data_IF_199970020077
#
_entry.id   IF_199970020077
#
_cell.length_a   1.000
_cell.length_b   1.000
_cell.length_c   1.000
_cell.angle_alpha   90.00
_cell.angle_beta   90.00
_cell.angle_gamma   90.00
#
_symmetry.space_group_name_H-M   'P 1'
#
loop_
_entity.id
_entity.type
_entity.pdbx_description
1 polymer ?
#
# COMPACT_ATOMS: atom_id res chain seq x y z
N UNK A 1 -58.15 -4.51 25.56
CA UNK A 1 -56.49 -4.34 25.64
C UNK A 1 -56.22 -4.33 24.23
N UNK A 2 -55.94 -3.21 23.50
CA UNK A 2 -56.15 -3.43 21.83
C UNK A 2 -54.60 -3.21 21.40
N UNK A 3 -53.85 -4.22 21.31
CA UNK A 3 -52.41 -4.50 20.11
C UNK A 3 -52.11 -3.34 19.13
N UNK A 4 -52.09 -2.04 19.26
CA UNK A 4 -51.56 -1.70 17.99
C UNK A 4 -50.60 -2.30 17.16
N UNK A 5 -50.84 -3.03 16.29
CA UNK A 5 -49.74 -3.51 15.22
C UNK A 5 -49.17 -2.00 14.31
N UNK A 6 -47.92 -1.65 14.73
CA UNK A 6 -47.16 -0.68 14.31
C UNK A 6 -46.72 -1.38 12.85
N UNK A 7 -47.76 -1.03 11.53
CA UNK A 7 -46.98 -1.42 10.23
C UNK A 7 -45.81 -0.61 9.71
N UNK A 8 -45.16 -1.82 9.81
CA UNK A 8 -43.59 -1.18 8.84
C UNK A 8 -43.56 -1.02 7.68
N UNK A 9 -43.83 -0.06 7.02
CA UNK A 9 -43.34 0.12 5.05
C UNK A 9 -42.46 -0.99 5.15
N UNK A 10 -43.40 -1.77 4.22
CA UNK A 10 -42.58 -2.79 3.20
C UNK A 10 -41.34 -2.09 2.29
N UNK A 11 -40.22 -2.50 2.22
CA UNK A 11 -39.69 -1.92 1.02
C UNK A 11 -39.76 -2.12 -0.47
N UNK A 12 -39.66 -1.15 -1.23
CA UNK A 12 -40.01 -1.18 -2.02
C UNK A 12 -39.71 -2.41 -3.59
N UNK A 13 -39.87 -3.00 -4.22
CA UNK A 13 -39.24 -3.96 -5.01
C UNK A 13 -38.37 -3.83 -5.66
N UNK A 14 -37.86 -2.85 -5.77
CA UNK A 14 -36.83 -2.02 -6.89
C UNK A 14 -35.45 -2.11 -5.71
N UNK A 15 -36.02 -1.54 -4.46
CA UNK A 15 -35.05 -1.75 -3.44
C UNK A 15 -34.57 -2.78 -2.93
N UNK A 16 -35.37 -3.54 -2.93
CA UNK A 16 -34.89 -5.26 -2.40
C UNK A 16 -34.36 -5.97 -3.34
N UNK A 17 -34.31 -5.68 -5.11
CA UNK A 17 -33.69 -6.21 -6.22
C UNK A 17 -31.94 -5.81 -5.88
N UNK A 18 -31.63 -3.97 -6.14
CA UNK A 18 -30.70 -3.53 -5.44
C UNK A 18 -30.01 -3.77 -4.34
N UNK A 19 -30.59 -4.14 -3.26
CA UNK A 19 -29.88 -4.64 -1.92
C UNK A 19 -29.69 -6.06 -2.57
N UNK A 20 -30.36 -7.35 -2.92
CA UNK A 20 -29.58 -8.03 -3.28
C UNK A 20 -28.53 -8.90 -4.55
N UNK A 21 -28.48 -7.42 -5.25
CA UNK A 21 -27.49 -7.18 -6.00
C UNK A 21 -26.24 -7.30 -5.68
N UNK A 22 -25.69 -6.68 -4.13
CA UNK A 22 -24.99 -5.45 -3.90
C UNK A 22 -24.72 -6.54 -2.55
N UNK A 23 -25.36 -8.20 -2.27
CA UNK A 23 -25.20 -9.18 -1.36
C UNK A 23 -23.60 -9.85 -1.21
N UNK A 24 -22.89 -9.84 -2.19
CA UNK A 24 -22.40 -10.45 -1.91
C UNK A 24 -20.77 -9.62 -1.78
N UNK A 25 -19.72 -9.80 -1.02
CA UNK A 25 -18.51 -9.08 -0.67
C UNK A 25 -18.15 -8.60 -1.92
N UNK A 26 -17.82 -9.78 -2.34
CA UNK A 26 -16.85 -9.26 -3.95
C UNK A 26 -17.42 -8.76 -5.26
N UNK A 27 -18.77 -8.46 -5.52
CA UNK A 27 -19.51 -8.00 -6.15
C UNK A 27 -19.22 -6.01 -5.68
N UNK A 28 -19.58 -5.96 -4.47
CA UNK A 28 -19.62 -4.98 -3.45
C UNK A 28 -17.72 -4.27 -3.76
N UNK A 29 -16.93 -4.80 -3.67
CA UNK A 29 -15.60 -4.84 -4.00
C UNK A 29 -15.14 -4.38 -5.01
N UNK A 30 -16.12 -4.92 -6.22
CA UNK A 30 -16.11 -5.15 -7.52
C UNK A 30 -16.31 -3.45 -8.10
N UNK A 31 -17.47 -3.33 -7.64
CA UNK A 31 -18.40 -1.66 -7.63
C UNK A 31 -17.54 -0.93 -7.44
N UNK A 32 -16.86 -0.84 -5.87
CA UNK A 32 -15.95 0.10 -5.92
C UNK A 32 -14.58 0.02 -6.29
N UNK A 33 -13.80 -0.76 -6.66
CA UNK A 33 -12.96 -0.70 -7.63
C UNK A 33 -13.07 -0.03 -8.87
N UNK A 34 -14.34 -0.92 -9.59
CA UNK A 34 -14.68 0.19 -10.72
C UNK A 34 -15.23 1.60 -10.64
N UNK A 35 -15.84 2.28 -9.45
CA UNK A 35 -15.84 3.54 -9.20
C UNK A 35 -14.37 4.32 -9.13
N UNK A 36 -13.53 3.77 -8.23
CA UNK A 36 -12.18 3.80 -8.20
C UNK A 36 -11.20 4.12 -9.19
N UNK A 37 -11.38 3.17 -10.00
CA UNK A 37 -10.71 3.71 -11.40
C UNK A 37 -11.39 4.62 -12.41
N UNK A 38 -12.58 4.54 -12.40
CA UNK A 38 -13.37 5.85 -13.00
C UNK A 38 -12.68 7.42 -12.20
N UNK A 39 -12.68 7.17 -11.07
CA UNK A 39 -12.12 8.49 -10.18
C UNK A 39 -10.36 9.05 -10.71
N UNK A 40 -9.67 7.99 -10.62
CA UNK A 40 -8.29 7.91 -10.75
C UNK A 40 -8.45 8.22 -12.31
N UNK A 41 -8.70 8.04 -13.57
CA UNK A 41 -8.58 8.59 -14.74
C UNK A 41 -9.03 9.50 -14.89
N UNK A 42 -10.27 10.45 -14.15
CA UNK A 42 -10.85 11.75 -14.24
C UNK A 42 -9.44 13.01 -13.32
N UNK A 43 -9.25 12.17 -12.13
CA UNK A 43 -7.96 12.91 -11.52
C UNK A 43 -6.53 12.77 -12.38
N UNK A 44 -5.97 12.05 -13.10
CA UNK A 44 -4.43 11.38 -13.86
C UNK A 44 -4.87 12.46 -15.08
N UNK A 45 -6.25 13.27 -15.54
CA UNK A 45 -6.28 13.92 -17.20
C UNK A 45 -6.33 14.95 -16.33
N UNK A 46 -6.66 15.62 -14.97
CA UNK A 46 -7.08 16.76 -14.64
C UNK A 46 -5.62 17.55 -13.77
N UNK A 47 -5.01 16.83 -13.80
CA UNK A 47 -3.59 17.20 -13.21
C UNK A 47 -2.30 17.10 -13.93
N UNK A 48 -1.63 18.53 -13.84
CA UNK A 48 -0.13 18.37 -14.54
C UNK A 48 0.61 17.08 -14.55
N UNK A 49 1.95 17.06 -15.35
CA UNK A 49 2.73 16.05 -14.91
C UNK A 49 3.28 16.01 -13.74
N UNK A 50 3.49 17.13 -13.11
CA UNK A 50 4.61 16.92 -11.61
C UNK A 50 3.15 16.53 -10.78
N UNK A 51 2.39 16.57 -10.72
CA UNK A 51 1.06 16.26 -9.98
C UNK A 51 0.92 15.09 -9.92
N UNK A 52 0.85 14.17 -11.57
CA UNK A 52 0.87 12.98 -11.74
C UNK A 52 2.17 12.20 -11.21
N UNK A 53 3.35 12.36 -11.06
CA UNK A 53 4.21 12.08 -10.37
C UNK A 53 4.17 12.15 -9.18
N UNK A 54 3.69 12.59 -8.55
CA UNK A 54 3.32 12.72 -6.40
C UNK A 54 1.99 11.63 -6.46
N UNK A 55 1.33 11.53 -7.41
CA UNK A 55 0.43 10.55 -7.80
C UNK A 55 0.90 8.73 -7.37
N UNK A 56 1.74 9.07 -8.37
CA UNK A 56 2.30 7.85 -8.43
C UNK A 56 2.95 7.51 -7.32
N UNK A 57 3.90 8.22 -6.46
CA UNK A 57 4.59 8.08 -5.19
C UNK A 57 2.94 7.85 -4.04
N UNK A 58 2.18 8.21 -4.18
CA UNK A 58 1.47 7.77 -3.14
C UNK A 58 0.50 6.52 -3.74
N UNK A 59 0.40 6.27 -5.17
CA UNK A 59 -0.09 4.52 -5.77
C UNK A 59 1.44 3.72 -4.57
N UNK A 60 2.47 4.19 -5.62
CA UNK A 60 3.30 2.72 -4.53
C UNK A 60 3.38 2.72 -3.48
N UNK A 61 3.98 3.89 -2.51
CA UNK A 61 3.12 3.82 -1.14
C UNK A 61 2.08 3.27 -0.50
N UNK A 62 1.10 3.59 -1.10
CA UNK A 62 -0.59 3.15 -0.87
C UNK A 62 -0.36 1.25 -1.06
N UNK A 63 0.10 0.79 -1.82
CA UNK A 63 0.47 -0.27 -2.21
C UNK A 63 1.30 -1.38 -1.37
N UNK A 64 2.18 -0.56 -1.02
CA UNK A 64 3.28 -1.32 0.09
C UNK A 64 2.40 -1.42 1.74
N UNK A 65 2.01 0.28 2.06
CA UNK A 65 1.52 0.24 2.83
C UNK A 65 0.55 -0.58 3.42
N UNK A 66 -0.52 -1.09 2.30
CA UNK A 66 -1.56 -1.84 2.06
C UNK A 66 -1.28 -4.18 2.58
N UNK A 67 0.12 -3.64 2.13
CA UNK A 67 0.60 -5.40 2.11
C UNK A 67 1.24 -5.05 3.05
N UNK A 68 1.84 -4.19 4.01
CA UNK A 68 1.92 -4.18 5.77
C UNK A 68 0.68 -4.46 6.56
N UNK A 69 -0.13 -3.55 5.76
CA UNK A 69 -1.39 -3.99 6.70
C UNK A 69 -1.49 -4.96 6.91
N UNK A 70 -1.39 -5.76 5.84
CA UNK A 70 -1.80 -7.18 6.18
C UNK A 70 -1.05 -7.89 7.24
N UNK A 71 -0.01 -7.45 7.35
CA UNK A 71 1.13 -8.40 8.07
C UNK A 71 1.15 -7.72 9.40
N UNK A 72 0.87 -6.41 9.56
CA UNK A 72 1.04 -6.26 10.73
C UNK A 72 -0.30 -6.12 11.29
N UNK A 73 -1.49 -5.16 10.52
CA UNK A 73 -2.83 -4.82 11.03
C UNK A 73 -3.57 -5.80 11.11
N UNK A 74 -3.74 -7.05 10.23
CA UNK A 74 -4.40 -8.24 9.83
C UNK A 74 -4.08 -9.58 11.00
N UNK A 75 -2.25 -9.78 10.70
CA UNK A 75 -1.83 -10.82 11.05
C UNK A 75 -1.40 -10.74 12.88
N UNK A 76 -0.84 -9.40 12.74
CA UNK A 76 -0.07 -8.54 14.34
C UNK A 76 1.41 -9.39 14.14
N UNK A 77 2.09 -9.03 12.75
CA UNK A 77 3.30 -9.31 13.06
C UNK A 77 4.02 -8.17 12.54
N UNK A 78 4.82 -7.06 13.20
CA UNK A 78 5.58 -5.93 13.44
C UNK A 78 6.84 -6.84 12.47
N UNK A 79 6.68 -5.50 10.92
CA UNK A 79 8.13 -5.88 10.21
C UNK A 79 8.34 -4.44 9.70
N UNK A 80 9.49 -4.27 10.01
CA UNK A 80 10.62 -2.90 9.64
C UNK A 80 11.67 -3.38 8.17
N UNK A 81 11.55 -4.47 7.93
CA UNK A 81 11.84 -4.88 6.65
C UNK A 81 11.20 -4.45 5.37
N UNK A 82 10.14 -3.83 5.39
CA UNK A 82 9.58 -3.80 4.49
C UNK A 82 9.89 -3.07 3.09
N UNK A 83 10.55 -2.17 3.10
CA UNK A 83 11.50 -1.44 2.45
C UNK A 83 12.73 -2.34 1.65
N UNK A 84 13.24 -3.12 2.23
CA UNK A 84 13.94 -4.48 1.53
C UNK A 84 12.98 -5.17 0.62
N UNK A 85 11.82 -5.84 0.64
CA UNK A 85 11.25 -6.18 -0.04
C UNK A 85 10.75 -5.42 -1.29
N UNK A 86 10.73 -4.13 -1.14
CA UNK A 86 10.60 -3.35 -2.05
C UNK A 86 11.95 -3.49 -3.00
N UNK A 87 12.89 -3.24 -2.30
CA UNK A 87 14.42 -2.79 -3.25
C UNK A 87 14.15 -4.31 -3.66
N UNK A 88 13.82 -5.60 -3.20
CA UNK A 88 13.81 -6.31 -3.97
C UNK A 88 13.24 -6.58 -5.50
N UNK A 89 12.37 -6.01 -5.54
CA UNK A 89 10.82 -5.55 -6.21
C UNK A 89 11.68 -4.56 -7.38
N UNK A 90 12.11 -3.62 -6.81
CA UNK A 90 12.67 -2.70 -7.83
C UNK A 90 14.09 -2.91 -8.62
N UNK A 91 14.78 -3.87 -7.72
CA UNK A 91 15.85 -4.14 -9.03
C UNK A 91 15.18 -5.18 -9.58
N UNK A 92 14.76 -5.97 -9.47
CA UNK A 92 13.79 -7.29 -10.39
C UNK A 92 13.35 -6.23 -11.58
N UNK A 93 12.83 -5.10 -11.37
CA UNK A 93 12.22 -4.60 -12.74
C UNK A 93 13.03 -3.63 -12.98
N UNK A 94 14.50 -3.35 -12.50
CA UNK A 94 15.69 -2.36 -12.89
C UNK A 94 16.47 -3.35 -13.90
N UNK A 95 16.68 -4.86 -13.59
CA UNK A 95 17.35 -5.86 -14.75
C UNK A 95 16.65 -6.57 -15.34
N UNK A 96 15.48 -6.40 -15.42
CA UNK A 96 14.73 -6.57 -16.63
C UNK A 96 14.26 -5.43 -17.56
N UNK A 97 14.22 -4.14 -17.18
CA UNK A 97 13.95 -3.48 -17.72
C UNK A 97 15.33 -2.69 -18.71
N UNK A 98 16.18 -2.66 -17.88
CA UNK A 98 18.21 -3.08 -18.47
C UNK A 98 18.29 -3.59 -19.77
N UNK A 99 18.16 -4.68 -19.16
CA UNK A 99 18.11 -6.18 -20.11
C UNK A 99 17.37 -5.66 -21.54
N UNK A 100 16.78 -4.88 -21.95
CA UNK A 100 15.82 -4.98 -23.09
C UNK A 100 15.78 -4.25 -24.05
N UNK A 101 16.65 -4.74 -24.68
CA UNK A 101 16.85 -5.17 -25.96
C UNK A 101 15.56 -6.13 -26.56
N UNK A 102 14.98 -6.59 -26.03
CA UNK A 102 13.97 -7.51 -25.71
C UNK A 102 12.21 -7.61 -25.67
N UNK A 103 12.44 -5.99 -25.41
CA UNK A 103 10.79 -5.83 -25.53
C UNK A 103 9.85 -6.54 -24.39
N UNK A 104 10.35 -6.80 -23.32
CA UNK A 104 9.67 -7.29 -22.08
C UNK A 104 8.59 -5.95 -22.10
N UNK A 105 7.36 -6.66 -21.54
CA UNK A 105 6.00 -5.80 -21.58
C UNK A 105 6.16 -5.43 -19.76
N UNK A 106 5.73 -4.14 -19.65
CA UNK A 106 5.26 -3.95 -18.16
C UNK A 106 4.60 -4.82 -17.31
N UNK A 107 3.42 -5.18 -17.77
CA UNK A 107 3.03 -6.05 -16.78
C UNK A 107 3.76 -7.46 -16.39
N UNK A 108 4.30 -7.74 -17.41
CA UNK A 108 5.72 -9.32 -16.98
C UNK A 108 6.68 -8.48 -16.08
N UNK A 109 7.05 -6.94 -16.41
CA UNK A 109 8.06 -6.96 -14.87
C UNK A 109 7.36 -7.10 -13.97
N UNK A 110 5.97 -6.29 -13.42
CA UNK A 110 5.15 -6.15 -12.57
C UNK A 110 4.87 -7.45 -12.03
N UNK A 111 4.94 -8.53 -12.72
CA UNK A 111 4.59 -9.98 -12.57
C UNK A 111 5.88 -10.60 -11.92
N UNK A 112 6.81 -10.59 -12.41
CA UNK A 112 8.33 -10.76 -11.86
C UNK A 112 8.51 -10.25 -10.74
N UNK A 113 8.62 -8.98 -10.41
CA UNK A 113 8.87 -8.03 -9.48
C UNK A 113 7.93 -8.56 -8.05
N UNK A 114 6.95 -9.32 -8.56
CA UNK A 114 5.47 -9.35 -7.14
C UNK A 114 6.21 -10.85 -6.87
N UNK A 115 6.90 -11.64 -8.29
CA UNK A 115 6.85 -13.11 -7.91
C UNK A 115 7.92 -13.22 -7.07
N UNK A 116 9.29 -12.48 -7.30
CA UNK A 116 10.38 -12.40 -6.74
C UNK A 116 10.48 -12.21 -5.63
N UNK A 117 10.11 -10.78 -5.06
CA UNK A 117 9.71 -10.58 -3.56
C UNK A 117 8.98 -11.50 -2.90
N UNK A 118 7.68 -12.22 -3.41
CA UNK A 118 7.01 -12.84 -2.78
C UNK A 118 7.74 -14.42 -2.57
N UNK A 119 8.68 -14.82 -3.35
CA UNK A 119 9.67 -15.51 -2.69
C UNK A 119 10.70 -15.36 -1.86
N UNK A 120 11.19 -14.30 -1.72
CA UNK A 120 12.01 -13.93 -0.53
C UNK A 120 11.31 -13.60 0.68
N UNK A 121 9.72 -13.42 0.44
CA UNK A 121 8.83 -13.35 1.30
C UNK A 121 8.59 -14.76 2.06
N UNK A 122 8.69 -15.89 1.22
CA UNK A 122 8.65 -17.33 1.42
C UNK A 122 9.78 -17.44 2.98
N UNK A 123 10.50 -17.23 1.91
CA UNK A 123 12.00 -17.58 3.05
C UNK A 123 12.34 -17.03 4.33
N UNK A 124 12.17 -15.68 3.60
CA UNK A 124 11.95 -14.85 5.36
C UNK A 124 10.58 -14.79 6.74
N UNK A 125 9.53 -15.35 5.52
CA UNK A 125 8.54 -15.54 6.39
C UNK A 125 8.47 -17.13 7.53
N UNK A 126 9.48 -18.08 6.68
CA UNK A 126 9.54 -19.15 7.20
C UNK A 126 10.18 -18.87 8.69
N UNK A 127 11.52 -18.11 9.02
CA UNK A 127 12.72 -18.16 9.81
C UNK A 127 11.59 -16.78 10.76
N UNK A 128 10.78 -16.02 10.46
CA UNK A 128 9.82 -15.29 10.93
C UNK A 128 8.74 -16.13 12.16
N UNK A 129 8.42 -17.55 11.26
CA UNK A 129 7.07 -17.93 11.67
C UNK A 129 7.82 -19.05 12.97
N UNK A 130 9.35 -18.68 13.40
CA UNK A 130 9.67 -19.29 14.47
C UNK A 130 9.96 -18.21 15.53
N UNK A 131 10.08 -17.12 15.38
CA UNK A 131 10.20 -15.73 15.87
C UNK A 131 9.23 -14.99 16.28
N UNK A 132 8.91 -14.55 17.84
CA UNK A 132 7.74 -13.86 18.14
C UNK A 132 8.23 -12.67 19.12
N UNK A 133 7.48 -11.39 18.49
CA UNK A 133 7.51 -10.28 19.63
C UNK A 133 8.45 -9.26 19.14
N UNK A 134 9.99 -8.87 19.87
CA UNK A 134 10.59 -8.22 19.61
C UNK A 134 11.87 -9.04 18.50
N UNK A 135 12.18 -9.80 18.77
CA UNK A 135 12.62 -10.89 17.89
C UNK A 135 12.66 -10.64 16.40
N UNK A 136 11.30 -10.62 16.06
CA UNK A 136 10.76 -10.14 14.78
C UNK A 136 11.04 -8.77 14.11
N UNK A 137 10.29 -8.39 15.00
CA UNK A 137 11.24 -6.84 14.29
C UNK A 137 12.45 -6.71 14.34
N UNK A 138 13.69 -7.33 15.54
CA UNK A 138 15.32 -7.05 14.92
C UNK A 138 15.35 -7.90 13.48
N UNK A 139 15.02 -8.87 13.23
CA UNK A 139 15.37 -9.91 12.29
C UNK A 139 14.62 -9.34 11.10
N UNK A 140 13.67 -8.60 10.84
CA UNK A 140 13.10 -7.59 9.84
C UNK A 140 14.12 -6.29 9.64
N UNK A 141 14.72 -5.69 10.54
CA UNK A 141 15.47 -4.49 10.88
C UNK A 141 16.59 -5.09 10.50
N UNK A 142 17.37 -6.82 10.60
CA UNK A 142 18.43 -6.57 9.93
C UNK A 142 18.46 -6.87 8.38
N UNK A 143 17.39 -7.51 8.16
CA UNK A 143 16.60 -7.19 6.49
C UNK A 143 16.71 -5.77 5.85
N UNK A 144 16.04 -4.85 6.58
CA UNK A 144 16.25 -3.65 5.84
C UNK A 144 17.59 -3.08 5.82
N UNK A 145 18.95 -3.68 6.57
CA UNK A 145 20.17 -2.97 6.54
C UNK A 145 21.17 -3.94 5.36
N UNK A 146 20.84 -5.16 5.38
CA UNK A 146 21.41 -6.09 4.68
C UNK A 146 20.85 -5.80 3.05
N UNK A 147 20.06 -5.56 2.79
CA UNK A 147 19.83 -5.65 1.56
C UNK A 147 19.95 -4.70 0.66
N UNK A 148 20.18 -2.87 1.37
CA UNK A 148 21.18 -2.45 0.45
C UNK A 148 22.24 -2.90 0.47
N UNK A 149 23.03 -3.33 1.87
CA UNK A 149 24.32 -3.74 1.67
C UNK A 149 24.75 -4.96 0.43
N UNK A 150 24.00 -5.80 0.43
CA UNK A 150 24.60 -6.58 -0.66
C UNK A 150 23.98 -5.55 -2.56
N UNK A 151 23.58 -4.55 -2.49
CA UNK A 151 23.65 -3.98 -3.56
C UNK A 151 25.10 -3.47 -3.95
N UNK A 152 25.29 -2.97 -2.61
CA UNK A 152 26.44 -2.69 -2.41
C UNK A 152 27.82 -3.60 -2.81
N UNK A 153 27.50 -4.93 -2.08
CA UNK A 153 28.59 -5.90 -2.41
C UNK A 153 28.87 -6.30 -3.70
N UNK A 154 27.57 -6.27 -4.46
CA UNK A 154 27.12 -6.87 -5.48
C UNK A 154 27.19 -6.05 -7.24
N UNK A 155 27.95 -5.09 -6.71
CA UNK A 155 27.97 -3.50 -7.14
C UNK A 155 28.36 -3.67 -8.93
N UNK A 156 28.89 -4.76 -9.59
CA UNK A 156 29.15 -5.40 -11.03
C UNK A 156 27.56 -5.37 -11.88
N UNK A 157 26.72 -6.08 -10.66
CA UNK A 157 25.38 -6.05 -10.82
C UNK A 157 24.25 -5.12 -10.65
N UNK A 158 24.73 -4.86 -9.40
CA UNK A 158 23.40 -4.13 -8.91
C UNK A 158 23.56 -2.47 -9.08
N UNK A 159 24.94 -1.78 -10.14
CA UNK A 159 25.18 -1.09 -9.51
C UNK A 159 25.68 -0.02 -8.51
N UNK A 160 26.47 -0.90 -7.29
CA UNK A 160 26.49 -0.08 -6.03
C UNK A 160 25.81 1.04 -5.54
N UNK A 161 26.80 1.90 -5.39
CA UNK A 161 26.12 3.64 -4.82
C UNK A 161 25.29 3.90 -5.56
N UNK A 162 25.43 3.96 -7.03
CA UNK A 162 25.01 4.79 -7.82
C UNK A 162 23.56 4.10 -8.10
N UNK A 163 23.37 2.58 -8.06
CA UNK A 163 22.45 2.13 -8.15
C UNK A 163 22.08 1.48 -9.82
N UNK A 164 20.82 1.20 -10.34
CA UNK A 164 21.03 0.92 -11.79
C UNK A 164 19.82 1.64 -12.30
N UNK A 165 19.80 2.63 -13.61
CA UNK A 165 19.45 2.86 -14.12
C UNK A 165 18.05 2.21 -15.10
N UNK A 166 16.91 2.77 -14.35
CA UNK A 166 15.53 2.21 -15.13
C UNK A 166 15.08 3.06 -16.38
N UNK A 167 15.08 2.58 -17.76
CA UNK A 167 14.75 3.19 -18.95
C UNK A 167 13.71 3.64 -18.70
N UNK A 168 12.84 4.47 -19.65
CA UNK A 168 11.62 5.17 -19.63
C UNK A 168 10.85 3.92 -20.45
N UNK A 169 9.53 3.05 -19.70
CA UNK A 169 8.81 2.10 -20.10
C UNK A 169 8.30 2.68 -21.60
N UNK A 170 8.62 1.92 -22.70
CA UNK A 170 7.93 2.35 -23.68
C UNK A 170 6.36 2.00 -23.88
N UNK A 171 5.45 3.57 -24.16
CA UNK A 171 4.20 3.06 -24.34
C UNK A 171 3.54 2.13 -25.43
N UNK A 172 3.25 1.33 -25.43
CA UNK A 172 2.59 0.31 -26.25
C UNK A 172 1.24 1.58 -27.28
N UNK A 173 2.01 1.49 -28.35
CA UNK A 173 0.95 2.27 -29.33
C UNK A 173 -0.86 2.27 -29.26
N UNK A 174 -0.99 1.13 -29.09
CA UNK A 174 -2.41 0.70 -28.43
C UNK A 174 -3.00 1.42 -27.32
N UNK A 175 -2.00 1.71 -26.97
CA UNK A 175 -2.58 2.20 -25.17
C UNK A 175 -2.59 3.78 -25.52
N UNK A 176 -1.82 4.50 -26.01
CA UNK A 176 -1.97 5.56 -26.76
C UNK A 176 -2.64 5.96 -27.47
N UNK A 177 -3.12 5.21 -28.87
CA UNK A 177 -4.01 5.97 -29.81
C UNK A 177 -5.58 5.51 -28.66
N UNK A 178 -5.80 4.53 -28.07
CA UNK A 178 -6.80 4.73 -27.00
C UNK A 178 -7.29 5.51 -26.13
N UNK A 179 -5.46 6.13 -25.90
CA UNK A 179 -5.95 7.29 -25.05
C UNK A 179 -6.10 8.66 -25.59
N UNK A 180 -5.51 8.73 -26.59
CA UNK A 180 -5.68 9.74 -27.68
C UNK A 180 -6.89 10.09 -28.33
N UNK A 181 -7.85 8.84 -28.35
CA UNK A 181 -9.39 9.01 -28.87
C UNK A 181 -10.11 9.24 -27.67
N UNK A 182 -10.12 9.01 -26.39
CA UNK A 182 -10.71 9.05 -25.31
C UNK A 182 -10.45 10.29 -24.57
N UNK A 183 -9.34 10.92 -24.67
CA UNK A 183 -8.49 12.21 -23.75
C UNK A 183 -8.23 13.57 -24.57
N UNK A 184 -8.06 12.75 -25.69
CA UNK A 184 -7.22 14.37 -26.55
C UNK A 184 -6.19 14.65 -26.22
N UNK A 185 -5.40 13.70 -25.63
CA UNK A 185 -3.69 13.73 -25.11
C UNK A 185 -3.15 12.63 -25.03
N UNK A 186 -1.69 13.08 -25.53
CA UNK A 186 -0.79 11.83 -25.77
C UNK A 186 -0.33 11.33 -24.41
N UNK A 187 -0.39 10.12 -24.69
CA UNK A 187 0.20 9.37 -22.91
C UNK A 187 1.61 9.24 -22.84
N UNK A 188 2.44 10.58 -22.45
CA UNK A 188 3.46 10.23 -21.73
C UNK A 188 3.91 9.14 -20.74
N UNK A 189 5.59 8.68 -21.07
CA UNK A 189 5.66 7.50 -20.06
C UNK A 189 5.76 8.01 -18.70
N UNK A 190 5.90 9.06 -18.41
CA UNK A 190 5.31 9.67 -16.41
C UNK A 190 3.71 9.58 -16.63
N UNK A 191 2.80 9.79 -17.52
CA UNK A 191 1.46 9.35 -17.48
C UNK A 191 1.37 7.88 -17.03
N UNK A 192 2.07 7.29 -18.13
CA UNK A 192 1.59 5.93 -18.58
C UNK A 192 2.03 4.85 -17.00
N UNK A 193 3.13 5.39 -16.93
CA UNK A 193 3.73 5.01 -15.42
C UNK A 193 2.53 5.16 -13.81
N UNK A 194 1.60 6.18 -13.97
CA UNK A 194 0.77 6.62 -12.98
C UNK A 194 -0.03 5.54 -13.20
N UNK A 195 -0.78 5.66 -14.63
CA UNK A 195 -2.16 4.98 -14.63
C UNK A 195 -1.62 3.29 -14.34
N UNK A 196 -0.04 2.78 -14.38
CA UNK A 196 0.17 1.51 -14.60
C UNK A 196 -0.06 1.43 -12.92
N UNK A 197 0.15 2.56 -11.62
CA UNK A 197 0.68 2.60 -10.67
C UNK A 197 -0.82 2.32 -9.90
N UNK A 198 -1.82 3.65 -10.33
CA UNK A 198 -2.96 3.24 -9.75
C UNK A 198 -4.31 2.43 -10.33
N UNK A 199 -3.81 1.73 -11.36
CA UNK A 199 -4.36 0.35 -12.04
C UNK A 199 -4.38 -0.81 -10.94
N UNK A 200 -2.23 -1.06 -10.83
CA UNK A 200 -1.98 -1.70 -9.65
C UNK A 200 -2.23 -1.83 -8.46
N UNK A 201 -2.69 -0.32 -7.88
CA UNK A 201 -3.37 -0.06 -6.14
C UNK A 201 -4.81 -0.21 -6.79
N UNK A 202 -5.09 0.07 -7.53
CA UNK A 202 -7.11 -0.53 -7.31
C UNK A 202 -7.33 -2.06 -7.51
N UNK A 203 -6.20 -2.76 -8.14
CA UNK A 203 -6.13 -4.45 -8.49
C UNK A 203 -5.16 -4.99 -7.01
N UNK A 204 -4.90 -4.49 -6.51
CA UNK A 204 -4.57 -4.77 -5.08
C UNK A 204 -5.04 -4.54 -3.96
N UNK A 205 -5.70 -3.77 -3.44
CA UNK A 205 -6.78 -3.38 -3.18
C UNK A 205 -7.99 -4.14 -2.99
N UNK A 206 -8.35 -4.47 -3.91
CA UNK A 206 -9.69 -4.90 -4.77
C UNK A 206 -9.15 -7.09 -3.94
N UNK A 207 -8.32 -6.83 -4.52
CA UNK A 207 -7.49 -8.56 -4.46
C UNK A 207 -7.40 -8.88 -2.66
N UNK A 208 -7.02 -7.68 -1.92
CA UNK A 208 -6.74 -7.27 -0.31
C UNK A 208 -7.86 -7.28 0.10
N UNK A 209 -9.03 -6.51 -0.21
CA UNK A 209 -10.03 -6.53 0.25
C UNK A 209 -10.92 -7.81 0.40
N UNK A 210 -11.00 -8.55 -0.97
CA UNK A 210 -11.51 -9.82 -1.30
C UNK A 210 -10.81 -11.24 0.35
N UNK A 211 -9.55 -11.64 0.04
CA UNK A 211 -8.83 -11.92 0.87
C UNK A 211 -8.99 -11.42 2.78
N UNK A 212 -9.14 -10.28 2.61
CA UNK A 212 -9.31 -10.16 4.76
C UNK A 212 -11.21 -10.16 4.98
N UNK A 213 -12.01 -10.54 3.80
CA UNK A 213 -13.13 -10.95 3.74
C UNK A 213 -13.12 -12.19 3.91
N UNK A 214 -12.36 -12.97 3.25
CA UNK A 214 -12.32 -14.63 3.51
C UNK A 214 -11.62 -15.04 4.57
N UNK A 215 -11.81 -16.84 4.69
CA UNK A 215 -11.12 -17.48 5.68
C UNK A 215 -10.14 -17.29 6.07
N UNK A 216 -8.93 -16.67 4.83
CA UNK A 216 -7.66 -16.80 5.42
C UNK A 216 -7.39 -15.34 6.24
N UNK A 217 -8.75 -14.49 5.83
CA UNK A 217 -8.47 -12.69 6.76
C UNK A 217 -8.88 -13.26 8.16
N UNK A 218 -10.13 -13.93 8.28
CA UNK A 218 -10.15 -14.51 9.25
C UNK A 218 -8.92 -15.43 10.22
N UNK A 219 -8.77 -16.28 9.95
CA UNK A 219 -7.39 -16.87 10.64
C UNK A 219 -6.48 -16.00 10.98
N UNK A 220 -5.92 -14.83 10.40
CA UNK A 220 -5.06 -13.63 10.33
C UNK A 220 -5.57 -13.00 11.82
N UNK A 221 -6.91 -12.66 11.81
CA UNK A 221 -7.45 -12.07 12.95
C UNK A 221 -7.26 -12.86 14.26
N UNK A 222 -7.90 -14.19 14.41
CA UNK A 222 -7.40 -14.72 14.76
C UNK A 222 -6.25 -15.19 15.79
N UNK A 223 -5.19 -14.74 14.82
CA UNK A 223 -3.96 -15.65 15.69
C UNK A 223 -3.23 -14.51 16.04
N UNK A 224 -3.69 -12.57 15.43
CA UNK A 224 -3.36 -11.66 15.46
C UNK A 224 -4.18 -10.39 17.27
N UNK A 225 -5.65 -11.95 17.09
CA UNK A 225 -6.45 -10.99 18.32
C UNK A 225 -5.83 -12.25 19.82
N UNK A 226 -5.38 -13.76 19.49
CA UNK A 226 -5.07 -14.53 20.71
C UNK A 226 -4.36 -16.00 19.94
N UNK A 227 -2.88 -15.96 20.42
CA UNK A 227 -2.43 -17.13 19.19
C UNK A 227 -2.70 -18.05 20.19
N UNK A 228 -2.81 -18.47 21.34
CA UNK A 228 -2.98 -19.85 22.29
C UNK A 228 -4.66 -20.25 21.45
N UNK A 229 -5.62 -19.44 21.57
CA UNK A 229 -6.82 -19.33 21.47
C UNK A 229 -7.14 -19.86 20.02
N UNK A 230 -6.57 -19.49 18.53
CA UNK A 230 -6.46 -19.76 17.62
C UNK A 230 -5.49 -21.43 17.26
N UNK A 231 -4.75 -21.58 18.08
CA UNK A 231 -3.98 -22.99 17.31
C UNK A 231 -4.61 -23.93 18.30
N UNK A 232 -5.45 -23.68 19.71
CA UNK A 232 -6.47 -24.47 19.93
C UNK A 232 -7.91 -24.87 18.98
N UNK A 233 -8.75 -23.67 18.29
CA UNK A 233 -8.98 -23.71 17.18
C UNK A 233 -8.57 -24.29 16.05
N UNK A 234 -7.82 -24.38 16.01
CA UNK A 234 -6.95 -25.71 14.93
C UNK A 234 -6.48 -24.86 13.74
N UNK A 235 -5.92 -23.65 13.76
CA UNK A 235 -5.14 -22.87 12.87
C UNK A 235 -3.65 -23.32 13.28
N UNK A 236 -3.08 -23.21 12.46
CA UNK A 236 -1.64 -23.46 11.82
C UNK A 236 -1.18 -21.99 12.02
N UNK A 237 -0.36 -21.35 13.21
CA UNK A 237 0.09 -20.10 13.42
C UNK A 237 1.54 -20.17 12.32
N UNK A 238 2.33 -21.30 12.19
CA UNK A 238 3.20 -20.72 10.99
C UNK A 238 3.07 -20.75 10.04
N UNK A 239 2.02 -21.25 9.09
CA UNK A 239 1.31 -21.48 8.29
C UNK A 239 0.58 -20.00 7.70
N UNK A 240 0.03 -19.51 8.91
CA UNK A 240 -0.76 -17.83 8.45
C UNK A 240 0.07 -17.20 8.84
N UNK A 241 0.84 -16.95 9.34
CA UNK A 241 2.17 -16.09 9.24
C UNK A 241 2.96 -16.13 7.72
N UNK A 242 3.55 -17.18 7.63
CA UNK A 242 4.72 -17.76 6.66
C UNK A 242 3.41 -16.51 5.18
N UNK A 243 2.53 -16.91 5.68
CA UNK A 243 1.12 -16.59 3.90
C UNK A 243 1.16 -15.19 3.94
N UNK A 244 0.88 -14.61 5.46
CA UNK A 244 1.18 -13.20 5.75
C UNK A 244 2.19 -12.68 5.21
N UNK A 245 3.46 -13.01 5.46
CA UNK A 245 4.55 -12.63 4.95
C UNK A 245 4.30 -12.37 3.40
N UNK A 246 4.21 -13.23 3.01
CA UNK A 246 4.54 -13.59 1.11
C UNK A 246 3.56 -13.18 0.49
N UNK A 247 2.24 -12.32 0.98
CA UNK A 247 1.59 -11.37 0.49
C UNK A 247 2.00 -10.31 0.75
N UNK A 248 2.41 -9.76 1.65
CA UNK A 248 2.82 -8.37 2.24
C UNK A 248 4.12 -8.22 1.40
N UNK A 249 4.57 -9.09 1.19
CA UNK A 249 6.49 -8.87 0.86
C UNK A 249 6.33 -8.76 -1.02
N UNK A 250 4.88 -10.03 -1.31
CA UNK A 250 4.77 -9.60 -3.45
C UNK A 250 3.90 -8.09 -3.11
N UNK A 251 3.40 -7.78 -2.16
CA UNK A 251 2.44 -6.01 -2.22
C UNK A 251 3.70 -5.18 -2.31
N UNK A 252 4.97 -5.51 -1.68
CA UNK A 252 6.20 -4.66 -1.59
C UNK A 252 6.91 -4.82 -2.85
N UNK A 253 7.20 -5.54 -3.16
CA UNK A 253 7.75 -6.34 -4.91
C UNK A 253 7.23 -5.18 -5.88
N UNK A 254 5.63 -5.38 -5.93
CA UNK A 254 5.09 -4.81 -6.85
C UNK A 254 5.56 -2.91 -6.84
N UNK A 255 5.16 -3.03 -5.59
CA UNK A 255 5.12 -1.14 -5.35
C UNK A 255 6.67 -0.67 -5.11
N UNK A 256 8.04 -1.82 -5.13
CA UNK A 256 9.51 -1.41 -5.43
C UNK A 256 9.70 -1.02 -7.07
N UNK A 257 8.68 -1.39 -8.13
CA UNK A 257 8.76 -1.75 -9.32
C UNK A 257 8.48 -0.90 -9.75
N UNK A 258 7.22 -0.35 -9.29
CA UNK A 258 6.37 1.14 -9.19
C UNK A 258 7.54 2.62 -9.04
N UNK A 259 8.27 1.73 -8.06
CA UNK A 259 8.57 3.12 -7.44
C UNK A 259 10.31 3.32 -8.55
N UNK A 260 10.55 2.26 -8.91
CA UNK A 260 11.61 1.88 -9.66
C UNK A 260 11.73 2.84 -11.36
N UNK A 261 10.42 2.41 -11.75
CA UNK A 261 9.71 3.18 -13.09
C UNK A 261 9.57 4.62 -13.11
N UNK A 262 9.03 5.10 -11.83
CA UNK A 262 8.61 6.19 -11.07
C UNK A 262 9.94 7.05 -11.41
N UNK A 263 10.92 6.72 -10.18
CA UNK A 263 12.46 7.62 -9.81
C UNK A 263 12.99 7.73 -11.10
N UNK A 264 13.03 6.53 -12.25
CA UNK A 264 13.69 5.83 -13.31
C UNK A 264 15.26 5.63 -12.63
N UNK A 265 15.27 4.85 -11.26
CA UNK A 265 16.49 4.21 -10.41
C UNK A 265 16.05 3.12 -9.61
N UNK A 266 17.57 2.34 -9.13
CA UNK A 266 17.00 1.29 -8.11
C UNK A 266 18.42 1.84 -7.23
N UNK A 267 18.45 2.14 -6.46
CA UNK A 267 19.87 2.53 -5.83
C UNK A 267 19.39 2.30 -4.42
N UNK A 268 20.44 1.65 -3.80
CA UNK A 268 20.75 1.35 -2.07
C UNK A 268 19.90 2.71 -1.43
N UNK A 269 20.28 3.71 -1.65
CA UNK A 269 20.01 4.95 -1.04
C UNK A 269 18.48 5.08 -0.96
N UNK A 270 17.56 4.48 -1.62
CA UNK A 270 16.05 4.59 -1.87
C UNK A 270 15.40 3.76 -0.89
N UNK A 271 16.47 2.74 -0.67
CA UNK A 271 15.64 1.05 0.52
C UNK A 271 16.15 1.48 1.80
N UNK A 272 16.27 2.13 2.10
CA UNK A 272 16.98 2.81 3.89
C UNK A 272 16.15 2.19 4.59
N UNK A 273 16.83 1.87 6.09
CA UNK A 273 15.04 2.01 7.09
C UNK A 273 14.25 3.38 7.45
N UNK A 274 14.83 4.19 6.66
CA UNK A 274 13.86 5.54 6.63
C UNK A 274 12.66 4.94 5.98
N UNK A 275 12.74 4.04 4.92
CA UNK A 275 11.43 4.24 4.34
C UNK A 275 10.81 3.00 4.57
N UNK A 276 11.32 1.95 5.18
CA UNK A 276 10.28 0.89 6.23
C UNK A 276 9.82 2.02 7.24
N UNK A 277 10.07 2.58 8.05
CA UNK A 277 9.59 3.48 9.04
C UNK A 277 8.58 4.50 8.65
N UNK A 278 8.61 4.85 7.54
CA UNK A 278 7.39 5.85 6.19
C UNK A 278 6.30 5.26 6.60
N UNK A 279 7.05 3.44 5.74
CA UNK A 279 5.94 2.40 5.63
C UNK A 279 5.12 2.45 6.66
N UNK A 280 5.68 2.17 8.00
CA UNK A 280 5.08 1.93 8.98
C UNK A 280 4.19 2.81 9.84
N UNK A 281 4.80 4.08 9.56
CA UNK A 281 4.01 5.49 10.15
C UNK A 281 2.94 5.72 9.24
N UNK A 282 2.81 5.04 7.97
CA UNK A 282 1.89 5.42 7.08
C UNK A 282 0.68 4.55 7.17
N UNK A 283 1.02 3.41 7.36
CA UNK A 283 0.08 1.89 8.12
C UNK A 283 -0.86 2.80 9.84
N UNK A 284 0.38 3.01 10.68
CA UNK A 284 -0.15 3.42 11.99
C UNK A 284 -1.05 4.83 11.77
N UNK A 285 -0.61 5.83 10.89
CA UNK A 285 -1.44 6.92 10.89
C UNK A 285 -2.88 6.43 10.13
N UNK A 286 -2.68 6.25 9.46
CA UNK A 286 -4.19 5.53 8.59
C UNK A 286 -4.87 4.94 9.47
N UNK A 287 -4.45 3.83 10.35
CA UNK A 287 -5.25 3.07 11.41
C UNK A 287 -4.61 1.55 10.86
N UNK A 288 -4.40 0.58 11.36
CA UNK A 288 -3.99 -0.82 12.06
C UNK A 288 -5.10 -1.37 10.57
N UNK A 289 -5.26 -2.22 10.31
CA UNK A 289 -5.81 -3.30 9.59
C UNK A 289 -6.92 -2.53 8.53
N UNK A 290 -6.98 -1.19 7.87
CA UNK A 290 -7.53 -0.41 7.30
C UNK A 290 -6.72 -0.67 5.97
N UNK A 291 -7.65 -1.25 4.85
CA UNK A 291 -6.74 -0.81 3.83
C UNK A 291 -6.98 0.44 3.14
N UNK A 292 -8.46 1.61 3.42
CA UNK A 292 -8.35 2.64 3.05
C UNK A 292 -7.24 4.00 4.07
N UNK A 293 -7.33 3.10 5.23
CA UNK A 293 -6.32 4.20 6.19
C UNK A 293 -4.60 4.17 5.93
N UNK A 294 -4.33 2.81 4.60
CA UNK A 294 -3.20 2.73 4.28
C UNK A 294 -3.12 3.68 3.16
N UNK A 295 -4.22 3.91 2.42
CA UNK A 295 -4.22 4.93 0.73
C UNK A 295 -4.20 6.49 1.69
N UNK A 296 -4.75 6.80 2.53
CA UNK A 296 -4.54 7.99 3.76
C UNK A 296 -3.33 8.31 4.12
N UNK A 297 -2.89 7.34 4.72
CA UNK A 297 -1.18 7.41 5.38
C UNK A 297 -0.20 7.62 4.29
N UNK A 298 -0.28 6.98 3.43
CA UNK A 298 0.82 7.04 2.10
C UNK A 298 0.17 8.40 1.60
N UNK A 299 -1.34 8.59 1.12
CA UNK A 299 -1.18 10.57 0.55
C UNK A 299 -0.49 11.38 1.67
N UNK A 300 -0.78 11.74 2.99
CA UNK A 300 -0.17 12.36 3.90
C UNK A 300 1.19 12.01 4.17
N UNK A 301 1.96 11.13 4.14
CA UNK A 301 3.46 11.14 4.30
C UNK A 301 3.65 11.87 2.56
N UNK A 302 3.37 11.34 1.55
CA UNK A 302 3.47 11.92 0.17
C UNK A 302 3.37 13.62 0.19
N UNK A 303 2.36 14.03 0.99
CA UNK A 303 2.12 15.52 0.44
C UNK A 303 2.68 16.24 1.85
N UNK A 304 2.66 15.56 3.11
CA UNK A 304 2.89 16.70 3.82
C UNK A 304 4.36 17.24 4.04
N UNK A 305 5.46 16.34 3.15
CA UNK A 305 7.37 17.44 3.16
C UNK A 305 6.88 18.12 2.30
N UNK A 306 6.83 18.26 0.96
CA UNK A 306 6.69 19.47 0.43
C UNK A 306 6.09 20.33 0.40
N UNK A 307 4.82 20.27 0.91
CA UNK A 307 4.09 21.47 1.79
C UNK A 307 4.81 22.16 3.21
N UNK A 308 5.29 21.42 3.63
CA UNK A 308 6.02 21.90 4.58
C UNK A 308 7.33 22.52 4.68
N UNK A 309 8.13 21.86 3.42
CA UNK A 309 9.15 22.74 3.33
C UNK A 309 9.05 23.79 2.11
N UNK A 310 7.87 24.30 1.16
CA UNK A 310 7.34 25.44 1.22
C UNK A 310 7.30 26.35 1.40
N UNK A 311 6.20 25.79 2.77
CA UNK A 311 6.25 26.87 3.47
C UNK A 311 7.28 27.45 5.06
N UNK A 312 8.26 26.66 4.68
CA UNK A 312 9.73 26.87 5.33
C UNK A 312 10.59 27.77 4.57
N UNK A 313 10.63 27.84 3.08
CA UNK A 313 10.72 28.52 1.92
C UNK A 313 10.42 30.25 2.36
N UNK A 314 8.42 30.40 2.47
CA UNK A 314 7.92 31.28 2.34
C UNK A 314 8.13 32.34 3.37
N UNK A 315 8.58 31.17 4.64
CA UNK A 315 8.57 31.80 5.87
C UNK A 315 10.65 32.32 6.20
N UNK A 316 11.18 32.43 5.06
CA UNK A 316 12.34 32.83 4.71
C UNK A 316 13.54 31.75 4.90
N UNK A 317 13.59 30.45 5.57
CA UNK A 317 14.26 29.50 5.67
C UNK A 317 15.34 29.37 4.65
N UNK A 318 16.14 28.94 4.71
CA UNK A 318 17.20 28.71 3.57
C UNK A 318 16.80 27.80 2.88
N UNK A 319 17.17 26.62 1.63
CA UNK A 319 16.75 25.66 1.16
C UNK A 319 16.51 23.90 2.06
N UNK A 320 17.89 24.36 2.51
CA UNK A 320 18.71 23.29 3.74
C UNK A 320 17.97 23.52 4.44
N UNK A 321 17.56 24.18 5.29
CA UNK A 321 16.76 24.55 6.50
C UNK A 321 14.97 24.22 6.66
N UNK A 322 14.73 24.30 5.21
CA UNK A 322 13.28 24.46 5.31
C UNK A 322 13.14 22.97 4.94
N UNK A 323 14.08 21.75 4.16
CA UNK A 323 14.46 20.55 3.73
C UNK A 323 14.13 19.72 4.90
N UNK A 324 15.04 20.31 5.95
CA UNK A 324 15.13 19.45 7.77
C UNK A 324 14.17 19.38 8.12
N UNK A 325 13.47 20.70 8.01
CA UNK A 325 11.99 21.41 8.97
C UNK A 325 10.88 20.07 8.21
N UNK A 326 11.15 19.61 6.76
CA UNK A 326 9.99 18.01 6.75
C UNK A 326 10.03 17.31 7.65
N UNK A 327 10.99 15.98 7.70
CA UNK A 327 11.17 15.32 8.58
C UNK A 327 10.75 15.60 9.92
N UNK A 328 11.32 16.58 10.42
CA UNK A 328 10.97 16.95 12.29
C UNK A 328 9.36 17.18 12.11
N UNK A 329 8.99 17.81 11.07
CA UNK A 329 7.32 18.34 11.78
C UNK A 329 6.48 16.79 11.27
N UNK A 330 6.93 15.54 10.21
CA UNK A 330 6.00 14.69 9.39
C UNK A 330 6.13 13.87 11.42
N UNK A 331 7.65 13.73 11.84
CA UNK A 331 7.62 12.76 13.01
C UNK A 331 6.95 13.62 13.99
N UNK A 332 6.47 14.91 14.27
CA UNK A 332 5.93 15.60 14.95
C UNK A 332 4.19 14.53 14.95
N UNK A 333 4.05 14.95 13.50
CA UNK A 333 2.55 14.88 13.34
C UNK A 333 2.32 13.50 13.37
N UNK A 334 3.00 12.69 13.01
CA UNK A 334 2.89 10.82 13.47
C UNK A 334 3.26 10.57 15.13
N UNK A 335 3.69 11.34 15.89
CA UNK A 335 3.27 11.58 17.21
C UNK A 335 1.70 11.91 17.85
N UNK A 336 1.62 13.40 17.30
CA UNK A 336 0.23 13.56 17.45
C UNK A 336 -0.55 12.83 17.11
N UNK A 337 -0.85 12.28 16.14
CA UNK A 337 -1.54 10.96 15.42
C UNK A 337 -2.04 10.17 16.55
N UNK A 338 -0.69 9.63 16.74
CA UNK A 338 -0.75 8.59 17.60
C UNK A 338 -1.61 8.73 19.26
N UNK A 339 -1.31 10.00 19.71
CA UNK A 339 -1.43 10.57 20.79
C UNK A 339 -3.33 10.40 20.84
N UNK A 340 -3.34 11.13 19.91
CA UNK A 340 -4.98 11.75 19.60
C UNK A 340 -6.24 10.20 18.97
N UNK A 341 -5.70 10.10 17.77
CA UNK A 341 -6.16 8.93 17.20
C UNK A 341 -5.36 7.48 16.96
N UNK A 342 -5.11 6.91 18.38
CA UNK A 342 -4.81 5.65 18.70
C UNK A 342 -5.02 4.70 17.69
N UNK A 343 -6.40 4.71 16.92
CA UNK A 343 -7.20 3.61 15.89
C UNK A 343 -6.75 3.88 14.75
N UNK A 344 -5.35 4.98 14.29
CA UNK A 344 -5.45 5.69 13.35
C UNK A 344 -6.93 6.58 12.73
N UNK A 345 -6.60 7.53 11.87
CA UNK A 345 -7.35 8.16 11.44
C UNK A 345 -8.96 7.81 10.80
N UNK A 346 -8.80 6.80 10.06
CA UNK A 346 -9.98 6.03 9.86
C UNK A 346 -10.56 4.95 11.01
N UNK A 347 -9.77 4.53 11.50
CA UNK A 347 -10.30 3.60 12.61
C UNK A 347 -11.16 4.93 13.81
N UNK A 348 -10.33 6.09 14.11
CA UNK A 348 -11.19 7.13 14.81
C UNK A 348 -12.22 7.45 14.66
N UNK A 349 -12.35 8.01 13.53
CA UNK A 349 -13.83 8.64 12.20
C UNK A 349 -15.02 7.76 12.19
N UNK A 350 -14.50 6.29 12.25
CA UNK A 350 -15.37 5.13 11.84
C UNK A 350 -16.31 4.73 13.40
N UNK A 351 -15.40 4.69 14.67
CA UNK A 351 -16.09 4.73 15.58
C UNK A 351 -16.92 6.06 16.44
N UNK A 352 -16.51 6.65 16.06
CA UNK A 352 -17.26 8.01 15.97
C UNK A 352 -18.76 7.82 15.28
N UNK A 353 -18.27 7.43 14.41
CA UNK A 353 -20.12 7.71 13.16
C UNK A 353 -20.54 5.97 13.72
N UNK A 354 -19.80 5.33 14.14
CA UNK A 354 -20.82 4.40 15.07
C UNK A 354 -21.09 4.65 16.57
N UNK A 355 -20.71 5.41 16.94
CA UNK A 355 -21.27 5.54 18.02
C UNK A 355 -22.22 6.72 18.20
N UNK A 356 -22.30 7.68 17.13
CA UNK A 356 -23.61 8.45 16.91
C UNK A 356 -24.62 8.00 16.19
N UNK A 357 -24.40 6.67 15.23
CA UNK A 357 -26.06 5.94 15.27
C UNK A 357 -26.60 5.14 16.34
N UNK A 358 -25.34 4.69 17.15
CA UNK A 358 -26.25 4.22 18.35
C UNK A 358 -26.78 4.93 19.07
N UNK A 359 -26.08 6.05 19.62
CA UNK A 359 -27.09 7.37 20.21
C UNK A 359 -28.49 7.78 19.35
N UNK A 360 -27.95 7.62 18.09
CA UNK A 360 -29.36 7.85 17.25
C UNK A 360 -30.76 6.85 17.36
N UNK A 361 -30.12 5.54 17.87
CA UNK A 361 -31.10 4.40 18.34
C UNK A 361 -31.25 4.35 19.16
N UNK A 362 -31.18 5.10 20.24
CA UNK A 362 -31.68 4.74 21.58
C UNK A 362 -30.88 3.75 22.32
N UNK A 363 -29.99 3.02 21.85
CA UNK A 363 -29.30 2.09 22.40
C UNK A 363 -28.16 2.64 22.99
N UNK A 364 -28.43 2.66 24.72
CA UNK A 364 -27.38 3.03 25.39
C UNK A 364 -26.31 1.91 25.81
#
# INVERSE_FOLDING_TARGET
MNATTTDRPTPSPARSRLARAVSTPVRRHLLGALLALVVVILVLESVSTFRQSQLTSVAYLAIAAAGLTVLTGLNGQLSLGHGAFMAVGAYTAALMLRANESGWSVPLVLIAATVVAGLVGVVVGVAAARLHGPYLAGATLALAVAVPGLALYFSEYLGGEQGLIVPSPDVPSALDDIAFFVTGNELTSTKFVAYVGWFLLVLVFFLLANVSSSRVGRRWRAVRDDEVSAEIAGIDLGRARVLAFVVSAACAGAAGAIMAMASRIAAPSGFTLVLSLTLLSAVVIGGLGSLTGALIGAALLTYIPPVVTNLGLDAGLSSLQAAELAPLVTGIFTVVVILFAPLGLVGTVRGRLVQRRLKREGVR
#
